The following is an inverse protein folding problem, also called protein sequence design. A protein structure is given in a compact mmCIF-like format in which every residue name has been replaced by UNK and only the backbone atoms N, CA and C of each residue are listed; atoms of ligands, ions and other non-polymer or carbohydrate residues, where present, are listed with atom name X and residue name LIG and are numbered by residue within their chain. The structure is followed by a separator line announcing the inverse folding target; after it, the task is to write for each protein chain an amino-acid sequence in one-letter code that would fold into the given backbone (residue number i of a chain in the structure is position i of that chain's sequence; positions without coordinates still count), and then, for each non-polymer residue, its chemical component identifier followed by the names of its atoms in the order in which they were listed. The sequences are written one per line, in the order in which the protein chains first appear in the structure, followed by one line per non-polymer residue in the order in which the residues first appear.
data_IF_313221318448
#
_entry.id   IF_313221318448
#
_cell.length_a   1.000
_cell.length_b   1.000
_cell.length_c   1.000
_cell.angle_alpha   90.00
_cell.angle_beta   90.00
_cell.angle_gamma   90.00
#
_symmetry.space_group_name_H-M   'P 1'
#
loop_
_entity.id
_entity.type
_entity.pdbx_description
1 polymer ?
#
# COMPACT_ATOMS: atom_id res chain seq x y z
N UNK A 1 -24.89 7.91 -10.24
CA UNK A 1 -24.02 8.57 -9.56
C UNK A 1 -22.67 8.46 -10.98
N UNK A 2 -22.30 9.55 -11.24
CA UNK A 2 -20.99 9.85 -12.21
C UNK A 2 -19.68 8.85 -11.59
N UNK A 3 -19.08 8.17 -12.33
CA UNK A 3 -18.10 7.51 -11.99
C UNK A 3 -18.03 6.29 -11.15
N UNK A 4 -19.21 6.09 -10.37
CA UNK A 4 -19.11 5.07 -9.72
C UNK A 4 -19.32 3.66 -10.73
N UNK A 5 -18.64 2.96 -10.13
CA UNK A 5 -19.20 1.48 -10.89
C UNK A 5 -19.01 0.36 -10.26
N UNK A 6 -19.47 -0.56 -10.10
CA UNK A 6 -20.25 -1.92 -9.05
C UNK A 6 -19.93 -3.01 -9.95
N UNK A 7 -19.40 -4.08 -9.82
CA UNK A 7 -19.28 -4.89 -10.32
C UNK A 7 -19.47 -6.39 -9.41
N UNK A 8 -20.28 -7.07 -8.82
CA UNK A 8 -20.14 -8.02 -7.60
C UNK A 8 -19.88 -6.95 -5.89
N UNK A 9 -18.83 -7.53 -6.14
CA UNK A 9 -18.54 -7.22 -4.64
C UNK A 9 -17.14 -6.17 -4.72
N UNK A 10 -16.89 -5.78 -6.31
CA UNK A 10 -16.01 -5.20 -7.17
C UNK A 10 -16.23 -3.54 -6.92
N UNK A 11 -15.36 -2.48 -6.64
CA UNK A 11 -16.65 -1.12 -6.62
C UNK A 11 -15.15 -0.43 -7.03
N UNK A 12 -15.37 0.26 -8.09
CA UNK A 12 -14.72 1.14 -8.46
C UNK A 12 -15.00 3.05 -8.30
N UNK A 13 -14.08 3.75 -7.96
CA UNK A 13 -14.46 5.02 -7.81
C UNK A 13 -13.17 5.90 -8.38
N UNK A 14 -13.41 5.67 -9.49
CA UNK A 14 -11.36 6.62 -10.06
C UNK A 14 -11.71 7.35 -11.20
N UNK A 15 -10.86 8.34 -10.63
CA UNK A 15 -10.95 9.40 -11.37
C UNK A 15 -11.77 10.64 -11.32
N UNK A 16 -12.17 11.04 -9.94
CA UNK A 16 -13.14 12.12 -9.50
C UNK A 16 -12.76 13.77 -8.84
N UNK A 17 -11.52 13.14 -8.98
CA UNK A 17 -10.76 14.49 -8.16
C UNK A 17 -10.63 14.56 -6.36
N UNK A 18 -11.64 13.33 -6.10
CA UNK A 18 -11.98 13.03 -4.25
C UNK A 18 -10.67 13.57 -3.68
N UNK A 19 -11.02 14.20 -2.26
CA UNK A 19 -9.91 14.49 -1.46
C UNK A 19 -10.15 13.80 -0.07
N UNK A 20 -11.26 13.25 0.25
CA UNK A 20 -11.82 11.78 1.21
C UNK A 20 -12.49 11.64 0.42
N UNK A 21 -12.86 9.98 0.81
CA UNK A 21 -13.47 9.24 0.39
C UNK A 21 -14.90 9.56 0.95
N UNK A 22 -15.97 9.42 -0.36
CA UNK A 22 -16.83 10.10 -0.23
C UNK A 22 -17.96 9.14 0.74
N UNK A 23 -19.02 9.95 1.79
CA UNK A 23 -19.81 9.05 2.49
C UNK A 23 -20.48 7.87 2.06
N UNK A 24 -21.28 8.25 0.75
CA UNK A 24 -22.33 7.13 -0.11
C UNK A 24 -21.42 6.43 -0.18
N UNK A 25 -20.21 6.31 -0.88
CA UNK A 25 -19.46 5.09 -0.85
C UNK A 25 -19.54 3.59 0.14
N UNK A 26 -18.90 4.54 1.39
CA UNK A 26 -19.21 3.38 2.54
C UNK A 26 -20.59 3.26 3.27
N UNK A 27 -21.46 4.02 3.08
CA UNK A 27 -22.91 3.91 2.65
C UNK A 27 -23.28 3.02 1.74
N UNK A 28 -23.31 2.80 0.81
CA UNK A 28 -23.74 2.18 -0.45
C UNK A 28 -23.07 1.06 -0.37
N UNK A 29 -22.03 0.78 -0.76
CA UNK A 29 -21.29 -0.47 -0.90
C UNK A 29 -20.21 -0.79 0.22
N UNK A 30 -20.05 -0.11 1.52
CA UNK A 30 -18.74 -0.81 1.88
C UNK A 30 -19.41 -2.15 2.97
N UNK A 31 -20.68 -2.61 3.15
CA UNK A 31 -21.10 -3.56 3.53
C UNK A 31 -20.76 -4.96 2.88
N UNK A 32 -20.54 -5.13 1.76
CA UNK A 32 -20.53 -5.91 0.74
C UNK A 32 -18.90 -6.11 -0.18
N UNK A 33 -18.45 -4.76 -0.35
CA UNK A 33 -17.56 -4.45 -0.77
C UNK A 33 -16.28 -4.88 -0.39
N UNK A 34 -16.07 -6.17 -1.22
CA UNK A 34 -14.14 -6.77 -1.24
C UNK A 34 -13.17 -5.85 -1.94
N UNK A 35 -13.32 -5.84 -3.10
CA UNK A 35 -12.49 -4.59 -3.66
C UNK A 35 -12.86 -3.74 -3.73
N UNK A 36 -11.95 -2.22 -3.48
CA UNK A 36 -12.12 -1.03 -3.32
C UNK A 36 -11.13 -0.31 -4.13
N UNK A 37 -11.31 0.55 -5.69
CA UNK A 37 -10.75 1.11 -6.15
C UNK A 37 -10.53 2.60 -6.42
N UNK A 38 -9.59 3.03 -5.55
CA UNK A 38 -9.89 4.59 -5.71
C UNK A 38 -8.50 5.45 -6.55
N UNK A 39 -8.80 5.03 -7.50
CA UNK A 39 -6.79 5.55 -7.89
C UNK A 39 -7.46 6.83 -8.61
N UNK A 40 -6.29 7.26 -9.29
CA UNK A 40 -6.70 8.57 -9.62
C UNK A 40 -7.28 9.55 -8.98
N UNK A 41 -7.37 9.66 -7.96
CA UNK A 41 -7.87 10.89 -7.12
C UNK A 41 -6.83 11.75 -6.37
N UNK A 42 -7.73 12.39 -5.81
CA UNK A 42 -6.84 13.59 -4.75
C UNK A 42 -6.55 13.28 -3.35
N UNK A 43 -6.66 11.89 -3.07
CA UNK A 43 -6.58 11.04 -1.61
C UNK A 43 -5.41 11.73 -0.53
N UNK A 44 -5.77 12.49 0.49
CA UNK A 44 -4.98 13.04 1.31
C UNK A 44 -4.66 11.99 2.59
N UNK A 45 -6.34 11.34 3.30
CA UNK A 45 -6.50 10.74 4.40
C UNK A 45 -7.51 9.48 3.73
N UNK A 46 -7.25 8.59 4.21
CA UNK A 46 -8.54 7.36 4.44
C UNK A 46 -9.83 7.25 5.90
N UNK A 47 -10.11 8.87 5.81
CA UNK A 47 -11.14 8.68 6.46
C UNK A 47 -12.31 8.40 5.82
N UNK A 48 -13.41 6.89 6.57
CA UNK A 48 -14.44 6.97 6.06
C UNK A 48 -13.59 5.56 5.65
N UNK A 49 -13.01 4.72 5.52
CA UNK A 49 -12.33 3.63 5.08
C UNK A 49 -13.06 2.61 5.82
N UNK A 50 -13.32 3.24 7.09
CA UNK A 50 -13.89 1.74 8.32
C UNK A 50 -15.03 1.27 7.87
N UNK A 51 -15.42 2.05 7.15
CA UNK A 51 -17.04 1.71 6.79
C UNK A 51 -17.23 0.01 5.71
N UNK A 52 -15.98 -0.57 5.43
CA UNK A 52 -15.47 -1.40 4.47
C UNK A 52 -15.00 -2.36 4.68
N UNK A 53 -16.04 -3.34 6.02
CA UNK A 53 -15.59 -3.89 6.84
C UNK A 53 -14.90 -5.47 6.38
N UNK A 54 -15.56 -5.89 5.10
CA UNK A 54 -15.07 -6.60 4.17
C UNK A 54 -14.45 -6.43 3.38
N UNK A 55 -13.28 -5.70 3.53
CA UNK A 55 -12.44 -5.25 2.35
C UNK A 55 -10.86 -6.56 2.28
N UNK A 56 -10.85 -6.83 1.38
CA UNK A 56 -9.81 -7.94 0.96
C UNK A 56 -8.56 -7.55 0.03
N UNK A 57 -9.42 -6.42 -0.89
CA UNK A 57 -8.21 -5.64 -1.79
C UNK A 57 -8.53 -4.28 -1.79
N UNK A 58 -7.44 -3.02 -1.94
CA UNK A 58 -7.77 -2.04 -1.58
C UNK A 58 -6.39 -1.40 -2.93
N UNK A 59 -7.25 -0.59 -3.64
CA UNK A 59 -6.38 0.21 -5.01
C UNK A 59 -6.33 1.41 -4.93
N UNK A 60 -4.47 2.14 -4.62
CA UNK A 60 -5.10 3.79 -4.18
C UNK A 60 -3.95 4.13 -4.97
N UNK A 61 -3.42 3.50 -5.95
CA UNK A 61 -2.72 4.04 -6.91
C UNK A 61 -2.55 5.57 -7.50
N UNK A 62 -1.91 6.80 -8.12
CA UNK A 62 -1.74 7.95 -8.03
C UNK A 62 -3.00 8.60 -7.10
N UNK A 63 -2.59 8.81 -5.94
CA UNK A 63 -3.58 9.99 -4.92
C UNK A 63 -2.40 10.26 -4.42
N UNK A 64 -2.53 11.14 -3.55
CA UNK A 64 -1.48 12.27 -2.35
C UNK A 64 -1.05 11.84 -0.94
N UNK A 65 -1.44 10.45 -0.59
CA UNK A 65 -1.36 10.05 0.51
C UNK A 65 -0.31 10.07 0.90
N UNK A 66 0.25 10.34 2.12
CA UNK A 66 2.09 11.27 2.74
C UNK A 66 2.38 10.03 4.22
N UNK A 67 3.28 10.45 4.58
CA UNK A 67 3.27 9.31 5.96
C UNK A 67 2.47 9.81 7.07
N UNK A 68 1.39 10.85 7.04
CA UNK A 68 0.71 10.70 7.58
C UNK A 68 -1.46 9.64 7.75
N UNK A 69 -0.36 9.12 6.46
CA UNK A 69 -1.70 7.73 6.02
C UNK A 69 -1.97 6.43 7.41
N UNK A 70 -2.96 6.59 7.38
CA UNK A 70 -3.63 6.00 8.58
C UNK A 70 -5.06 4.86 7.93
N UNK A 71 -4.39 3.48 7.90
CA UNK A 71 -5.44 2.58 7.76
C UNK A 71 -6.10 2.30 9.29
N UNK A 72 -7.29 1.91 8.67
CA UNK A 72 -8.33 1.28 9.88
C UNK A 72 -7.82 -0.25 10.09
N UNK A 73 -8.07 -0.96 11.10
CA UNK A 73 -8.10 -2.23 11.22
C UNK A 73 -9.10 -3.03 10.22
N UNK A 74 -8.02 -3.73 9.21
CA UNK A 74 -8.73 -4.76 7.85
C UNK A 74 -8.23 -5.73 7.97
N UNK A 75 -8.64 -6.63 8.75
CA UNK A 75 -8.11 -8.24 9.29
C UNK A 75 -7.88 -9.09 8.05
N UNK A 76 -8.61 -8.86 6.91
CA UNK A 76 -8.86 -9.54 5.86
C UNK A 76 -8.31 -9.02 4.59
N UNK A 77 -7.49 -7.72 4.50
CA UNK A 77 -6.97 -7.10 3.51
C UNK A 77 -5.71 -8.15 3.32
N UNK A 78 -5.45 -8.74 1.92
CA UNK A 78 -4.30 -9.20 1.59
C UNK A 78 -3.79 -8.78 0.15
N UNK A 79 -3.97 -7.81 -0.44
CA UNK A 79 -3.67 -6.76 -1.47
C UNK A 79 -3.90 -5.31 -0.91
N UNK A 80 -2.75 -4.66 -1.24
CA UNK A 80 -2.44 -3.30 -1.27
C UNK A 80 -1.85 -2.45 -2.02
N UNK A 81 -2.57 -1.48 -3.07
CA UNK A 81 -1.01 -0.87 -3.73
C UNK A 81 -1.41 1.08 -3.12
N UNK A 82 -0.47 1.22 -3.61
CA UNK A 82 -0.07 2.57 -3.07
C UNK A 82 0.75 3.36 -4.01
N UNK A 83 0.94 2.98 -5.25
CA UNK A 83 1.49 3.54 -6.38
C UNK A 83 1.49 4.92 -6.60
N UNK A 84 3.11 5.48 -6.53
CA UNK A 84 2.84 7.06 -7.33
C UNK A 84 1.89 7.66 -6.18
N UNK A 85 1.88 7.74 -4.93
CA UNK A 85 1.64 8.62 -3.43
C UNK A 85 2.74 8.95 -3.05
N UNK A 86 2.79 10.53 -2.40
CA UNK A 86 3.92 10.47 -1.32
C UNK A 86 4.34 10.28 0.06
N UNK A 87 4.35 8.97 0.18
CA UNK A 87 5.33 8.15 0.94
C UNK A 87 6.52 8.77 1.09
N UNK A 88 7.62 9.24 1.87
CA UNK A 88 8.69 9.15 2.58
C UNK A 88 9.16 8.20 3.16
N UNK A 89 8.39 7.89 4.70
CA UNK A 89 9.04 6.94 5.70
C UNK A 89 8.08 5.79 5.57
N UNK A 90 9.00 5.25 4.80
CA UNK A 90 8.88 3.33 5.08
C UNK A 90 8.87 2.81 6.11
N UNK A 91 9.11 3.15 7.20
CA UNK A 91 9.12 2.56 8.34
C UNK A 91 8.38 2.42 9.31
N UNK A 92 7.21 3.83 9.38
CA UNK A 92 6.50 3.96 9.96
C UNK A 92 5.37 3.42 9.22
N UNK A 93 5.22 3.80 8.19
CA UNK A 93 4.34 2.80 7.32
C UNK A 93 4.30 1.45 7.66
N UNK A 94 5.57 0.90 7.26
CA UNK A 94 5.58 -0.88 7.37
C UNK A 94 5.19 -1.55 9.01
N UNK A 95 5.58 -0.26 9.99
CA UNK A 95 4.85 -0.70 11.36
C UNK A 95 3.58 -0.85 11.36
N UNK A 96 3.08 0.37 10.99
CA UNK A 96 1.20 0.79 11.35
C UNK A 96 0.95 -0.28 10.00
N UNK A 97 1.13 -0.81 9.03
CA UNK A 97 0.73 -2.13 8.10
C UNK A 97 0.51 -3.18 8.97
N UNK A 98 1.83 -3.89 9.15
CA UNK A 98 1.73 -4.97 10.12
C UNK A 98 1.09 -4.89 12.06
N UNK A 99 0.78 -3.68 12.28
CA UNK A 99 -0.35 -3.74 13.23
C UNK A 99 -1.70 -4.03 12.81
N UNK A 100 -2.09 -3.49 11.93
CA UNK A 100 -3.82 -3.37 11.03
C UNK A 100 -3.84 -4.21 9.74
N UNK A 101 -2.92 -5.05 9.21
CA UNK A 101 -3.43 -5.71 8.40
C UNK A 101 -2.01 -7.00 8.04
N UNK A 102 -2.87 -7.70 9.13
CA UNK A 102 -2.39 -9.16 9.26
C UNK A 102 -2.12 -10.10 8.45
N UNK A 103 -3.09 -9.98 7.77
CA UNK A 103 -3.70 -10.90 6.49
C UNK A 103 -2.64 -10.59 4.92
N UNK A 104 -1.78 -9.62 5.00
CA UNK A 104 -1.42 -8.88 3.81
C UNK A 104 -0.14 -9.81 3.45
N UNK A 105 -0.46 -9.64 1.88
CA UNK A 105 0.19 -10.52 0.96
C UNK A 105 0.64 -9.91 -0.25
N UNK A 106 0.15 -9.00 -0.69
CA UNK A 106 0.71 -7.98 -1.79
C UNK A 106 1.14 -6.82 -1.48
N UNK A 107 2.20 -6.01 -1.57
CA UNK A 107 2.47 -4.89 -1.50
C UNK A 107 2.62 -4.31 -2.68
N UNK A 108 2.39 -3.06 -2.75
CA UNK A 108 3.00 -1.92 -4.06
C UNK A 108 3.26 -0.79 -3.72
N UNK A 109 4.75 -0.24 -3.99
CA UNK A 109 4.96 1.28 -2.95
C UNK A 109 5.41 1.96 -4.41
N UNK A 110 5.64 1.28 -5.22
CA UNK A 110 6.14 2.22 -6.75
C UNK A 110 5.91 3.31 -6.76
N UNK A 111 6.79 4.04 -7.42
CA UNK A 111 6.69 5.45 -7.37
C UNK A 111 6.48 6.79 -6.32
N UNK A 112 7.13 6.01 -5.13
CA UNK A 112 7.14 7.12 -3.81
C UNK A 112 8.52 6.79 -3.41
N UNK A 113 8.91 7.82 -2.65
CA UNK A 113 9.94 8.50 -2.70
C UNK A 113 10.52 7.41 -1.71
N UNK A 114 10.24 6.46 -0.82
CA UNK A 114 10.32 5.58 0.00
C UNK A 114 10.64 4.61 -0.90
N UNK A 115 9.99 4.45 -2.27
CA UNK A 115 10.51 3.06 -2.90
C UNK A 115 11.68 3.42 -3.65
N UNK A 116 12.52 2.76 -3.53
CA UNK A 116 14.16 2.89 -4.19
C UNK A 116 14.23 2.13 -5.76
N UNK A 117 12.86 2.29 -6.41
CA UNK A 117 12.80 1.58 -7.74
C UNK A 117 14.04 2.89 -9.23
N UNK A 118 14.63 1.81 -9.71
CA UNK A 118 15.53 2.57 -11.48
C UNK A 118 14.55 3.97 -11.44
N UNK A 119 13.40 3.35 -11.80
CA UNK A 119 12.36 4.68 -12.09
C UNK A 119 12.29 5.99 -11.91
N UNK A 120 12.88 6.04 -10.32
CA UNK A 120 12.57 7.09 -9.61
C UNK A 120 13.87 7.92 -9.59
N UNK A 121 14.51 6.96 -9.87
CA UNK A 121 16.09 7.91 -9.39
C UNK A 121 17.46 7.23 -10.01
N UNK A 122 18.13 7.78 -11.12
CA UNK A 122 19.23 7.15 -11.83
C UNK A 122 20.50 6.84 -11.11
N UNK A 123 20.49 7.76 -10.07
CA UNK A 123 21.17 7.09 -9.17
C UNK A 123 21.40 5.98 -7.94
N UNK A 124 20.34 5.19 -8.03
CA UNK A 124 20.55 4.00 -7.52
C UNK A 124 20.15 3.40 -7.89
N UNK A 125 20.98 1.83 -7.50
CA UNK A 125 21.96 0.87 -8.24
C UNK A 125 20.73 -0.55 -7.43
N UNK A 126 20.97 -1.66 -7.86
CA UNK A 126 19.83 -3.00 -7.71
C UNK A 126 20.35 -3.18 -6.34
N UNK A 127 21.49 -2.83 -5.65
CA UNK A 127 21.80 -3.00 -4.33
C UNK A 127 20.63 -2.42 -3.59
N UNK A 128 20.35 -0.58 -3.87
CA UNK A 128 19.52 -0.08 -2.87
C UNK A 128 17.65 -0.84 -2.90
N UNK A 129 18.02 -1.20 -4.12
CA UNK A 129 16.23 -2.15 -4.10
C UNK A 129 16.46 -3.35 -3.53
N UNK A 130 17.30 -3.94 -3.50
CA UNK A 130 17.64 -5.47 -2.62
C UNK A 130 17.21 -5.15 -0.82
N UNK A 131 18.26 -3.90 -0.44
CA UNK A 131 17.94 -3.46 0.68
C UNK A 131 16.87 -3.17 1.06
N UNK A 132 15.69 -2.51 0.56
CA UNK A 132 14.98 -2.17 0.25
C UNK A 132 14.06 -3.15 1.00
N UNK A 133 13.84 -4.15 -0.26
CA UNK A 133 13.00 -5.29 -0.28
C UNK A 133 13.07 -6.29 0.48
N UNK A 134 14.83 -6.12 1.34
CA UNK A 134 14.80 -7.15 2.39
C UNK A 134 14.36 -6.55 4.07
N UNK A 135 14.27 -5.43 4.27
CA UNK A 135 13.69 -4.37 5.23
C UNK A 135 12.56 -4.84 4.85
N UNK A 136 11.56 -4.35 4.04
CA UNK A 136 10.11 -4.73 3.96
C UNK A 136 9.65 -6.04 4.24
N UNK A 137 10.40 -7.25 4.01
CA UNK A 137 10.15 -8.60 4.21
C UNK A 137 10.61 -9.06 5.28
N UNK A 138 11.41 -8.64 5.92
CA UNK A 138 11.96 -8.16 7.29
C UNK A 138 10.74 -7.93 8.07
N UNK A 139 9.65 -6.67 8.15
CA UNK A 139 8.98 -5.78 8.89
C UNK A 139 7.21 -6.83 8.49
N UNK A 140 7.53 -7.26 7.16
CA UNK A 140 6.31 -8.00 6.74
C UNK A 140 6.66 -9.13 6.22
N UNK A 141 6.74 -10.60 6.96
CA UNK A 141 7.17 -11.47 6.41
C UNK A 141 6.47 -12.44 5.87
N UNK A 142 5.03 -12.01 5.72
CA UNK A 142 3.94 -12.73 5.15
C UNK A 142 3.60 -12.36 4.13
N UNK A 143 4.19 -11.34 3.24
CA UNK A 143 3.97 -10.72 1.88
C UNK A 143 4.65 -12.15 0.94
N UNK A 144 3.63 -12.03 -0.30
CA UNK A 144 4.05 -13.12 -1.34
C UNK A 144 4.63 -12.34 -2.19
N UNK A 145 4.25 -11.55 -2.29
CA UNK A 145 4.53 -10.75 -3.38
C UNK A 145 4.61 -8.63 -3.42
N UNK A 146 5.81 -8.37 -3.32
CA UNK A 146 6.33 -6.75 -3.21
C UNK A 146 6.65 -6.23 -4.55
N UNK A 147 6.19 -5.14 -5.18
CA UNK A 147 6.35 -4.38 -6.35
C UNK A 147 5.99 -4.96 -7.60
N UNK A 148 5.25 -5.57 -7.89
CA UNK A 148 5.16 -6.71 -9.15
C UNK A 148 5.65 -7.90 -9.24
N UNK A 149 7.01 -8.09 -7.70
CA UNK A 149 7.57 -9.13 -8.16
C UNK A 149 7.12 -10.22 -6.77
N UNK A 150 7.17 -11.46 -7.23
CA UNK A 150 7.49 -12.41 -6.52
C UNK A 150 8.11 -12.57 -5.81
N UNK A 151 8.14 -12.63 -3.81
CA UNK A 151 9.09 -12.71 -2.96
C UNK A 151 9.74 -14.45 -3.00
N UNK A 152 10.98 -14.17 -3.36
CA UNK A 152 11.29 -15.60 -3.40
C UNK A 152 12.27 -16.48 -2.15
N UNK A 153 12.71 -17.46 -2.14
CA UNK A 153 12.85 -18.07 -0.88
C UNK A 153 14.23 -17.53 -0.27
N UNK A 154 14.96 -17.54 -1.08
CA UNK A 154 16.17 -16.58 -0.86
C UNK A 154 15.97 -15.12 -0.27
N UNK A 155 14.96 -14.31 -0.76
CA UNK A 155 14.88 -12.89 -0.12
C UNK A 155 14.23 -13.13 1.61
N UNK A 156 13.38 -13.94 1.32
CA UNK A 156 13.23 -14.20 3.03
C UNK A 156 14.13 -14.75 3.60
N UNK A 157 15.20 -15.33 3.51
CA UNK A 157 16.23 -16.16 4.35
C UNK A 157 17.04 -14.68 4.76
N UNK A 158 17.03 -14.23 4.08
CA UNK A 158 18.13 -12.77 3.73
C UNK A 158 17.31 -11.57 4.67
N UNK A 159 16.61 -11.57 4.50
CA UNK A 159 15.65 -10.65 5.19
C UNK A 159 15.04 -11.20 6.94
N UNK A 160 15.06 -12.40 6.75
CA UNK A 160 15.20 -13.16 8.57
C UNK A 160 17.06 -12.73 9.00
N UNK A 161 17.92 -12.96 8.36
CA UNK A 161 19.13 -12.87 8.73
C UNK A 161 19.85 -11.40 9.00
N UNK A 162 18.81 -10.66 8.07
CA UNK A 162 20.02 -9.36 7.89
C UNK A 162 18.96 -8.11 7.39
N UNK A 163 17.39 -8.61 7.89
CA UNK A 163 16.47 -7.38 7.23
C UNK A 163 16.65 -6.24 8.73
N UNK A 164 16.53 -6.16 9.62
CA UNK A 164 16.77 -5.46 10.52
C UNK A 164 18.02 -4.30 10.42
N UNK A 165 18.96 -4.50 9.98
CA UNK A 165 19.99 -3.75 9.34
C UNK A 165 20.35 -3.38 8.09
N UNK A 166 19.01 -3.14 7.63
CA UNK A 166 18.76 -3.11 5.95
C UNK A 166 18.00 -2.10 5.73
N UNK A 167 18.01 -1.04 6.93
CA UNK A 167 17.10 0.20 7.29
C UNK A 167 18.36 1.41 6.60
N UNK A 168 17.39 1.61 5.54
CA UNK A 168 18.42 2.87 4.36
C UNK A 168 17.93 4.51 5.49
N UNK A 169 19.22 4.56 6.20
CA UNK A 169 19.57 5.96 7.04
C UNK A 169 19.51 6.83 5.97
N UNK A 170 19.08 7.71 5.14
CA UNK A 170 20.17 8.85 4.53
C UNK A 170 20.74 9.68 5.55
N UNK A 171 21.76 9.72 5.54
CA UNK A 171 22.53 10.71 6.34
C UNK A 171 21.46 12.27 6.14
N UNK A 172 21.95 12.84 7.27
CA UNK A 172 20.99 14.40 7.33
C UNK A 172 21.89 15.18 6.51
#
# INVERSE_FOLDING_TARGET
MAGLVVSGTQVSYIGQDCREIPEHLGRDCGHFAKRLDLSFNLLRSLEGLSAFRSLEELILDNNLLGNDLVLPGLPRLHTLTLNKNQITDLECLLDHLAEVTPALEYLSLLGNVACPNELVSLEKDEEDYKRYRCFVLHKLPNLKFLDARKVTRQEREEALLRGSFMKVVKPK
#
